data_IF_664045089251
#
_entry.id   IF_664045089251
#
_cell.length_a   1.000
_cell.length_b   1.000
_cell.length_c   1.000
_cell.angle_alpha   90.00
_cell.angle_beta   90.00
_cell.angle_gamma   90.00
#
_symmetry.space_group_name_H-M   'P 1'
#
loop_
_entity.id
_entity.type
_entity.pdbx_description
1 polymer ?
#
# COMPACT_ATOMS: atom_id res chain seq x y z
N UNK A 1 18.00 3.96 8.29
CA UNK A 1 18.79 3.41 9.55
C UNK A 1 19.90 3.10 8.68
N UNK A 2 21.02 3.83 9.27
CA UNK A 2 22.79 3.75 8.56
C UNK A 2 23.12 2.63 9.48
N UNK A 3 23.95 1.62 9.24
CA UNK A 3 24.30 0.54 9.81
C UNK A 3 26.10 1.10 9.86
N UNK A 4 26.45 1.02 11.02
CA UNK A 4 27.37 1.56 11.23
C UNK A 4 28.66 0.78 10.40
N UNK A 5 28.73 1.10 9.34
CA UNK A 5 30.12 0.12 8.95
C UNK A 5 31.67 0.40 9.59
N UNK A 6 31.75 1.24 10.42
CA UNK A 6 32.46 0.91 11.22
C UNK A 6 32.37 0.62 12.42
N UNK A 7 31.94 -0.49 13.19
CA UNK A 7 31.49 -0.93 13.72
C UNK A 7 31.84 -2.44 13.35
N UNK A 8 31.16 -2.58 12.49
CA UNK A 8 30.95 -3.84 11.37
C UNK A 8 33.23 -4.32 11.25
N UNK A 9 33.44 -3.06 10.71
CA UNK A 9 35.18 -3.31 10.33
C UNK A 9 35.63 -3.08 11.94
N UNK A 10 35.44 -2.53 13.06
CA UNK A 10 36.28 -2.67 13.80
C UNK A 10 36.19 -4.12 14.45
N UNK A 11 34.49 -4.82 14.30
CA UNK A 11 34.29 -6.21 14.82
C UNK A 11 35.56 -7.28 14.42
N UNK A 12 35.65 -7.23 12.10
CA UNK A 12 36.16 -8.00 11.56
C UNK A 12 37.72 -7.63 11.73
N UNK A 13 38.10 -6.33 11.81
CA UNK A 13 39.78 -6.63 12.45
C UNK A 13 39.98 -6.60 13.64
N UNK A 14 39.33 -6.59 14.57
CA UNK A 14 39.93 -8.14 15.87
C UNK A 14 40.23 -9.04 15.70
N UNK A 15 40.29 -9.52 13.92
CA UNK A 15 40.65 -11.24 13.97
C UNK A 15 40.62 -11.36 12.83
N UNK A 16 41.04 -10.38 11.82
CA UNK A 16 41.24 -10.51 10.52
C UNK A 16 42.39 -9.38 9.95
N UNK A 17 42.96 -9.52 9.10
CA UNK A 17 43.85 -8.67 8.11
C UNK A 17 42.98 -7.35 7.38
N UNK A 18 43.34 -6.34 7.68
CA UNK A 18 42.70 -5.24 7.62
C UNK A 18 42.19 -4.98 6.23
N UNK A 19 42.66 -5.28 5.42
CA UNK A 19 42.30 -5.53 3.77
C UNK A 19 41.24 -6.75 3.67
N UNK A 20 41.29 -7.78 4.21
CA UNK A 20 39.65 -8.44 4.63
C UNK A 20 38.62 -8.42 5.17
N UNK A 21 38.82 -7.54 6.76
CA UNK A 21 38.25 -6.45 7.26
C UNK A 21 37.32 -6.02 6.34
N UNK A 22 37.97 -5.06 5.65
CA UNK A 22 37.59 -3.77 4.88
C UNK A 22 36.62 -4.39 3.55
N UNK A 23 37.09 -5.38 2.97
CA UNK A 23 36.55 -6.22 1.87
C UNK A 23 35.20 -6.97 2.28
N UNK A 24 34.80 -7.20 3.21
CA UNK A 24 33.65 -8.23 3.85
C UNK A 24 32.54 -6.67 4.36
N UNK A 25 33.39 -5.79 5.12
CA UNK A 25 32.62 -4.36 5.72
C UNK A 25 31.65 -4.07 4.45
N UNK A 26 32.77 -3.98 3.47
CA UNK A 26 32.11 -3.36 1.74
C UNK A 26 31.02 -4.36 1.22
N UNK A 27 31.56 -5.64 1.30
CA UNK A 27 30.57 -6.69 0.76
C UNK A 27 28.85 -6.31 1.54
N UNK A 28 28.86 -6.43 2.48
CA UNK A 28 28.08 -6.39 3.75
C UNK A 28 27.32 -5.11 3.47
N UNK A 29 28.11 -4.24 3.22
CA UNK A 29 27.34 -2.71 2.95
C UNK A 29 26.54 -2.93 1.96
N UNK A 30 27.29 -2.73 0.54
CA UNK A 30 26.37 -3.44 -0.44
C UNK A 30 25.43 -4.52 -0.42
N UNK A 31 25.15 -5.31 0.14
CA UNK A 31 24.78 -6.76 0.33
C UNK A 31 23.28 -5.74 1.05
N UNK A 32 23.41 -5.08 1.93
CA UNK A 32 22.53 -4.24 3.01
C UNK A 32 21.78 -2.97 1.87
N UNK A 33 22.22 -2.52 1.58
CA UNK A 33 21.86 -1.45 0.04
C UNK A 33 20.98 -2.25 -0.76
N UNK A 34 21.24 -3.24 -1.64
CA UNK A 34 20.49 -3.72 -2.16
C UNK A 34 19.48 -4.10 -1.74
N UNK A 35 19.60 -4.98 -0.23
CA UNK A 35 18.26 -5.19 0.18
C UNK A 35 16.96 -3.96 0.93
N UNK A 36 17.83 -3.16 1.05
CA UNK A 36 16.90 -1.65 1.23
C UNK A 36 16.13 -1.34 0.13
N UNK A 37 17.27 -1.43 -1.04
CA UNK A 37 16.59 -0.79 -2.35
C UNK A 37 15.19 -2.05 -2.64
N UNK A 38 15.52 -3.12 -2.63
CA UNK A 38 14.11 -3.72 -2.75
C UNK A 38 12.86 -4.27 -1.77
N UNK A 39 13.44 -3.98 -0.25
CA UNK A 39 12.43 -3.00 0.70
C UNK A 39 11.65 -2.08 0.16
N UNK A 40 12.29 -0.71 -0.35
CA UNK A 40 11.59 0.48 -1.06
C UNK A 40 10.51 -0.03 -2.38
N UNK A 41 11.31 -0.83 -3.26
CA UNK A 41 10.06 -1.03 -4.35
C UNK A 41 9.08 -1.43 -3.91
N UNK A 42 9.37 -2.42 -2.63
CA UNK A 42 8.20 -3.89 -2.31
C UNK A 42 6.95 -2.86 -1.60
N UNK A 43 7.87 -1.66 -0.72
CA UNK A 43 7.04 -0.69 0.14
C UNK A 43 6.14 0.26 -0.84
N UNK A 44 6.84 0.68 -2.01
CA UNK A 44 5.97 1.44 -3.18
C UNK A 44 4.74 0.68 -3.81
N UNK A 45 5.11 -0.16 -3.82
CA UNK A 45 4.44 -1.46 -4.22
C UNK A 45 2.88 -1.48 -3.22
N UNK A 46 2.88 -1.69 -2.60
CA UNK A 46 2.05 -1.70 -1.46
C UNK A 46 1.56 -0.68 -1.27
N UNK A 47 1.76 0.45 -1.50
CA UNK A 47 1.32 1.71 -1.07
C UNK A 47 0.40 1.61 -2.27
N UNK A 48 0.78 1.56 -3.70
CA UNK A 48 -0.03 1.56 -4.77
C UNK A 48 -1.37 0.60 -4.84
N UNK A 49 -0.95 -0.35 -4.18
CA UNK A 49 -2.04 -1.38 -4.29
C UNK A 49 -2.79 -0.63 -3.01
N UNK A 50 -2.68 -0.05 -2.44
CA UNK A 50 -3.93 0.66 -1.20
C UNK A 50 -4.59 1.74 -1.86
N UNK A 51 -3.64 2.81 -2.70
CA UNK A 51 -4.16 3.75 -3.61
C UNK A 51 -5.76 3.33 -4.63
N UNK A 52 -4.74 2.11 -4.89
CA UNK A 52 -5.66 1.44 -6.62
C UNK A 52 -7.11 0.87 -5.48
N UNK A 53 -6.66 0.23 -4.29
CA UNK A 53 -8.30 -0.09 -3.32
C UNK A 53 -9.26 0.99 -3.46
N UNK A 54 -8.56 2.20 -2.62
CA UNK A 54 -9.31 3.42 -2.12
C UNK A 54 -9.88 3.95 -3.26
N UNK A 55 -9.56 3.80 -4.61
CA UNK A 55 -9.75 4.29 -5.68
C UNK A 55 -11.27 3.55 -6.31
N UNK A 56 -11.11 2.43 -6.12
CA UNK A 56 -12.20 1.39 -6.73
C UNK A 56 -13.79 1.54 -5.77
N UNK A 57 -13.17 1.47 -4.34
CA UNK A 57 -13.45 1.85 -3.30
C UNK A 57 -14.32 2.86 -3.24
N UNK A 58 -13.94 3.95 -3.58
CA UNK A 58 -14.32 5.56 -3.52
C UNK A 58 -15.15 5.45 -5.06
N UNK A 59 -15.27 4.66 -6.42
CA UNK A 59 -15.64 4.88 -7.44
C UNK A 59 -17.48 4.10 -7.05
N UNK A 60 -17.26 2.66 -6.69
CA UNK A 60 -18.23 2.12 -6.51
C UNK A 60 -19.36 2.91 -5.45
N UNK A 61 -18.61 3.48 -4.44
CA UNK A 61 -19.68 3.79 -3.34
C UNK A 61 -20.49 5.24 -4.33
N UNK A 62 -19.53 5.61 -4.95
CA UNK A 62 -20.85 7.21 -5.54
C UNK A 62 -21.44 6.40 -6.53
N UNK A 63 -21.21 5.32 -7.46
CA UNK A 63 -22.46 4.85 -8.34
C UNK A 63 -23.77 4.10 -7.47
N UNK A 64 -22.79 3.69 -6.04
CA UNK A 64 -24.07 3.10 -5.56
C UNK A 64 -25.20 4.17 -5.08
N UNK A 65 -24.81 5.12 -4.65
CA UNK A 65 -25.78 6.25 -3.85
C UNK A 65 -26.74 6.67 -5.66
N UNK A 66 -25.77 7.02 -6.34
CA UNK A 66 -27.16 7.28 -7.31
C UNK A 66 -28.13 6.29 -7.80
N UNK A 67 -27.42 4.72 -7.55
CA UNK A 67 -28.82 3.73 -7.48
C UNK A 67 -29.79 3.72 -6.83
N UNK A 68 -29.12 3.97 -5.20
CA UNK A 68 -29.98 3.85 -4.28
C UNK A 68 -31.14 4.99 -4.23
N UNK A 69 -30.61 5.91 -5.00
CA UNK A 69 -31.97 7.55 -5.04
C UNK A 69 -32.63 6.89 -6.07
N UNK A 70 -32.52 6.21 -7.28
CA UNK A 70 -33.15 5.50 -8.15
C UNK A 70 -34.12 4.87 -7.53
N UNK A 71 -33.43 4.19 -6.51
CA UNK A 71 -34.63 3.15 -6.23
C UNK A 71 -35.80 4.01 -5.63
N UNK A 72 -35.48 4.66 -4.72
CA UNK A 72 -36.65 5.29 -3.73
C UNK A 72 -37.44 6.20 -4.62
N UNK A 73 -36.67 6.79 -5.53
CA UNK A 73 -37.80 7.43 -6.93
C UNK A 73 -38.96 6.77 -7.00
N UNK A 74 -38.27 5.24 -7.77
CA UNK A 74 -38.97 4.31 -8.23
C UNK A 74 -40.41 3.93 -7.30
N UNK A 75 -39.79 3.15 -6.07
CA UNK A 75 -40.42 3.07 -5.01
C UNK A 75 -41.68 3.57 -4.71
N UNK A 76 -41.17 4.92 -4.46
CA UNK A 76 -42.42 6.20 -4.28
C UNK A 76 -43.01 6.45 -5.02
N UNK A 77 -42.74 5.90 -6.69
CA UNK A 77 -43.76 6.07 -7.77
C UNK A 77 -45.14 5.20 -7.53
N UNK A 78 -44.52 4.18 -7.63
CA UNK A 78 -45.25 2.86 -7.60
C UNK A 78 -45.95 2.90 -6.08
N UNK A 79 -45.65 3.24 -5.19
CA UNK A 79 -46.60 3.30 -4.10
C UNK A 79 -47.69 4.66 -4.14
N UNK A 80 -47.25 5.62 -4.81
CA UNK A 80 -48.00 6.72 -5.15
C UNK A 80 -49.15 5.91 -6.53
N UNK A 81 -48.69 5.46 -7.22
CA UNK A 81 -49.40 5.15 -8.39
C UNK A 81 -50.36 3.99 -7.61
N UNK A 82 -50.35 2.98 -7.16
CA UNK A 82 -51.45 2.02 -6.06
C UNK A 82 -51.85 2.88 -5.20
N UNK A 83 -52.19 3.85 -4.53
CA UNK A 83 -52.60 4.52 -3.36
C UNK A 83 -53.63 5.63 -4.81
N UNK A 84 -53.17 6.06 -5.39
CA UNK A 84 -54.12 6.84 -6.53
C UNK A 84 -55.12 5.70 -6.86
N UNK A 85 -54.67 4.54 -7.21
CA UNK A 85 -55.73 3.41 -7.45
C UNK A 85 -56.60 3.13 -6.46
N UNK A 86 -56.41 2.99 -5.07
CA UNK A 86 -56.86 2.27 -3.72
C UNK A 86 -57.94 3.61 -3.88
N UNK A 87 -57.52 4.38 -3.68
CA UNK A 87 -58.45 5.85 -3.26
C UNK A 87 -59.34 6.25 -4.75
N UNK A 88 -59.22 5.81 -5.90
CA UNK A 88 -60.05 6.18 -6.85
C UNK A 88 -61.59 5.07 -6.79
#
# INVERSE_FOLDING_TARGET
MSVDTLKIYEILNSNLPEEQAKTIAKAINTAIEADTENKKELLATKVDLANAKTEIITTILKWMFIFWLSQIGVISGIIFAMLKLYFK
#
